data_IF_845517798639
#
_entry.id   IF_845517798639
#
_cell.length_a   1.000
_cell.length_b   1.000
_cell.length_c   1.000
_cell.angle_alpha   90.00
_cell.angle_beta   90.00
_cell.angle_gamma   90.00
#
_symmetry.space_group_name_H-M   'P 1'
#
loop_
_entity.id
_entity.type
_entity.pdbx_description
1 polymer ?
#
# COMPACT_ATOMS: atom_id res chain seq x y z
N UNK A 1 -5.59 28.60 -9.93
CA UNK A 1 -6.33 27.44 -8.99
C UNK A 1 -5.98 25.88 -9.65
N UNK A 2 -5.22 25.25 -9.72
CA UNK A 2 -4.67 24.18 -10.47
C UNK A 2 -6.00 22.90 -9.37
N UNK A 3 -6.96 22.75 -10.25
CA UNK A 3 -7.53 21.54 -10.22
C UNK A 3 -6.75 20.42 -10.97
N UNK A 4 -5.52 19.15 -10.35
CA UNK A 4 -5.19 18.36 -11.19
C UNK A 4 -6.94 17.52 -10.85
N UNK A 5 -7.80 16.67 -11.61
CA UNK A 5 -8.14 15.61 -10.81
C UNK A 5 -7.50 14.74 -10.26
N UNK A 6 -7.78 14.61 -8.85
CA UNK A 6 -7.01 13.66 -8.23
C UNK A 6 -7.28 11.90 -8.97
N UNK A 7 -6.80 11.07 -9.38
CA UNK A 7 -7.00 9.84 -9.86
C UNK A 7 -7.39 8.88 -9.24
N UNK A 8 -8.52 8.33 -8.85
CA UNK A 8 -9.41 7.46 -8.34
C UNK A 8 -8.11 6.22 -7.51
N UNK A 9 -6.68 6.45 -8.44
CA UNK A 9 -5.68 5.55 -7.90
C UNK A 9 -5.21 5.30 -6.38
N UNK A 10 -5.38 6.70 -5.93
CA UNK A 10 -5.40 6.93 -4.46
C UNK A 10 -5.83 6.42 -3.41
N UNK A 11 -7.72 6.11 -3.83
CA UNK A 11 -8.21 5.30 -2.96
C UNK A 11 -7.81 3.74 -3.46
N UNK A 12 -8.15 3.44 -4.85
CA UNK A 12 -7.18 1.75 -4.39
C UNK A 12 -6.11 1.49 -3.61
N UNK A 13 -4.95 2.50 -3.71
CA UNK A 13 -4.04 2.21 -3.15
C UNK A 13 -4.02 2.13 -1.66
N UNK A 14 -4.91 3.27 -0.97
CA UNK A 14 -5.13 3.33 0.44
C UNK A 14 -5.96 2.11 1.07
N UNK A 15 -6.81 1.20 0.21
CA UNK A 15 -7.55 0.51 0.79
C UNK A 15 -6.49 -0.96 0.74
N UNK A 16 -5.75 -1.16 -0.68
CA UNK A 16 -4.69 -1.89 -0.87
C UNK A 16 -3.94 -2.12 0.45
N UNK A 17 -2.96 -0.59 1.04
CA UNK A 17 -2.42 -0.40 2.33
C UNK A 17 -2.89 -1.08 3.34
N UNK A 18 -4.25 -0.41 3.80
CA UNK A 18 -5.41 -0.37 4.77
C UNK A 18 -5.40 -2.22 5.04
N UNK A 19 -5.65 -2.88 3.91
CA UNK A 19 -5.95 -4.37 4.07
C UNK A 19 -4.46 -5.27 4.44
N UNK A 20 -3.23 -4.40 4.16
CA UNK A 20 -2.35 -5.48 3.92
C UNK A 20 -1.50 -4.96 5.44
N UNK A 21 -1.80 -3.88 5.72
CA UNK A 21 -1.64 -3.49 6.98
C UNK A 21 -2.54 -4.24 8.27
N UNK A 22 -3.66 -4.42 8.17
CA UNK A 22 -4.39 -5.43 9.35
C UNK A 22 -4.02 -6.76 9.06
N UNK A 23 -3.76 -7.22 7.90
CA UNK A 23 -3.19 -8.83 7.84
C UNK A 23 -1.70 -8.65 8.43
N UNK A 24 -0.44 -7.65 8.17
CA UNK A 24 0.96 -7.79 8.87
C UNK A 24 1.50 -6.89 9.80
N UNK A 25 0.51 -6.14 10.18
CA UNK A 25 1.03 -4.78 11.07
C UNK A 25 2.23 -4.39 10.62
N UNK A 26 2.21 -2.91 11.15
CA UNK A 26 2.85 -1.98 10.49
C UNK A 26 4.32 -2.44 10.33
N UNK A 27 5.20 -3.35 11.28
CA UNK A 27 6.47 -3.14 11.21
C UNK A 27 6.76 -4.12 10.17
N UNK A 28 6.28 -4.98 9.72
CA UNK A 28 6.21 -6.14 8.67
C UNK A 28 6.15 -5.87 7.60
N UNK A 29 4.60 -4.83 7.17
CA UNK A 29 3.99 -4.17 6.12
C UNK A 29 5.50 -3.10 5.35
N UNK A 30 6.25 -2.47 6.89
CA UNK A 30 7.29 -1.36 6.72
C UNK A 30 8.42 -2.12 5.81
N UNK A 31 8.56 -3.32 6.46
CA UNK A 31 9.77 -4.35 5.39
C UNK A 31 9.47 -4.57 4.70
N UNK A 32 8.61 -4.79 3.91
CA UNK A 32 8.06 -5.95 2.70
C UNK A 32 8.03 -4.73 2.26
N UNK A 33 7.50 -3.63 2.17
CA UNK A 33 7.34 -2.31 1.27
C UNK A 33 8.47 -1.71 1.55
N UNK A 34 9.54 -1.98 1.93
CA UNK A 34 11.01 -0.90 2.32
C UNK A 34 10.59 0.31 2.62
N UNK A 35 9.67 0.76 3.41
CA UNK A 35 9.29 1.96 3.25
C UNK A 35 8.56 2.45 4.34
N UNK A 36 9.21 3.80 4.96
CA UNK A 36 8.67 4.22 6.61
C UNK A 36 7.43 4.14 6.81
N UNK A 37 6.98 3.63 7.88
CA UNK A 37 5.55 3.53 8.50
C UNK A 37 4.77 4.72 8.00
N UNK A 38 5.68 6.09 8.38
CA UNK A 38 4.95 7.56 8.15
C UNK A 38 5.15 7.38 6.44
N UNK A 39 5.47 7.35 6.04
CA UNK A 39 5.88 7.24 4.68
C UNK A 39 4.73 6.39 4.29
N UNK A 40 4.14 5.24 4.39
CA UNK A 40 3.01 4.54 4.07
C UNK A 40 1.34 5.53 4.78
N UNK A 41 1.89 5.83 5.66
CA UNK A 41 0.69 6.58 6.17
C UNK A 41 0.04 8.00 5.37
N UNK A 42 1.34 8.76 5.16
CA UNK A 42 0.77 9.44 4.02
C UNK A 42 0.50 9.32 2.59
N UNK A 43 0.82 7.61 2.36
CA UNK A 43 0.10 7.00 0.82
C UNK A 43 -1.35 6.72 0.81
N UNK A 44 -1.87 6.32 2.74
CA UNK A 44 -2.98 6.01 3.11
C UNK A 44 -3.76 7.12 3.24
N UNK A 45 -3.28 8.26 3.76
CA UNK A 45 -4.02 9.55 3.62
C UNK A 45 -4.38 10.17 2.63
N UNK A 46 -3.55 9.83 1.18
CA UNK A 46 -3.88 10.63 0.34
C UNK A 46 -3.07 11.83 -0.04
N UNK A 47 -2.09 11.92 0.88
CA UNK A 47 -1.00 13.07 1.02
C UNK A 47 -0.13 12.69 -0.34
N UNK A 48 0.36 11.60 0.17
CA UNK A 48 1.34 11.62 -1.74
C UNK A 48 0.87 10.62 -2.14
N UNK A 49 1.47 10.19 -3.41
CA UNK A 49 1.44 9.51 -4.24
C UNK A 49 2.22 8.05 -4.55
N UNK A 50 1.82 6.67 -4.23
CA UNK A 50 2.80 5.48 -4.42
C UNK A 50 3.68 5.51 -5.68
N UNK A 51 4.80 5.44 -5.63
CA UNK A 51 5.37 5.26 -7.08
C UNK A 51 5.14 3.96 -7.54
N UNK A 52 5.01 3.51 -8.40
CA UNK A 52 4.28 1.86 -9.45
C UNK A 52 4.81 0.89 -9.15
N UNK A 53 6.26 0.89 -8.64
CA UNK A 53 7.38 -0.31 -8.54
C UNK A 53 6.75 -0.35 -7.14
N UNK A 54 6.52 0.59 -5.94
CA UNK A 54 5.73 0.17 -4.82
C UNK A 54 4.57 -0.32 -5.20
N UNK A 55 3.88 0.08 -5.60
CA UNK A 55 1.80 -0.31 -6.13
C UNK A 55 2.45 -1.85 -6.04
N UNK A 56 3.37 -2.04 -7.45
CA UNK A 56 3.62 -3.45 -7.66
C UNK A 56 3.95 -4.78 -6.58
N UNK A 57 4.70 -4.42 -5.77
CA UNK A 57 5.55 -4.81 -4.35
C UNK A 57 4.34 -4.64 -3.52
N UNK A 58 3.41 -4.01 -3.07
CA UNK A 58 1.91 -4.24 -2.78
C UNK A 58 1.25 -4.91 -2.87
N UNK A 59 1.30 -5.63 -4.26
CA UNK A 59 0.34 -6.58 -4.88
C UNK A 59 1.12 -8.16 -4.64
N UNK A 60 2.00 -8.18 -4.60
CA UNK A 60 2.84 -8.97 -4.17
C UNK A 60 2.64 -9.58 -2.59
N UNK A 61 2.43 -8.75 -1.83
CA UNK A 61 2.50 -8.36 -0.73
C UNK A 61 0.91 -9.09 -0.40
N UNK A 62 0.26 -8.62 -1.19
CA UNK A 62 -1.44 -9.16 -1.39
C UNK A 62 -1.32 -10.48 -1.25
N UNK A 63 -0.73 -10.70 -2.40
CA UNK A 63 -0.97 -12.19 -2.89
C UNK A 63 -0.21 -13.47 -1.81
N UNK A 64 0.53 -12.90 -1.19
CA UNK A 64 1.79 -13.67 0.07
C UNK A 64 0.73 -14.00 0.47
N UNK A 65 -0.02 -12.74 1.25
CA UNK A 65 -1.51 -13.18 2.23
C UNK A 65 -2.88 -13.82 1.87
N UNK A 66 -2.79 -13.73 0.80
CA UNK A 66 -3.87 -14.66 0.15
C UNK A 66 -3.60 -16.09 -0.21
N UNK A 67 -2.50 -16.67 -0.30
CA UNK A 67 -2.51 -17.53 -0.60
C UNK A 67 -2.21 -18.81 0.41
N UNK A 68 -3.16 -19.37 0.77
CA UNK A 68 -3.18 -20.40 1.85
C UNK A 68 -1.64 -21.89 1.77
N UNK A 69 -0.64 -21.47 2.45
CA UNK A 69 0.22 -22.91 1.84
C UNK A 69 -0.30 -23.97 1.40
N UNK A 70 0.34 -24.22 0.14
CA UNK A 70 0.04 -25.61 -0.58
C UNK A 70 0.06 -26.92 0.65
N UNK A 71 -1.12 -27.62 0.45
CA UNK A 71 -1.31 -28.90 1.44
C UNK A 71 -0.47 -29.72 1.24
#
# INVERSE_FOLDING_TARGET
>A
MHFTPGMPDSEFTARALERALRALGPEELSARLQSPPELIQTWINGHATMPERKFLRLVDVLDDIGDPPPS
#
